data_IF_571108917603
#
_entry.id   IF_571108917603
#
_cell.length_a   1.000
_cell.length_b   1.000
_cell.length_c   1.000
_cell.angle_alpha   90.00
_cell.angle_beta   90.00
_cell.angle_gamma   90.00
#
_symmetry.space_group_name_H-M   'P 1'
#
loop_
_entity.id
_entity.type
_entity.pdbx_description
1 polymer ?
#
# COMPACT_ATOMS: atom_id res chain seq x y z
N UNK A 1 -9.83 9.86 17.37
CA UNK A 1 -8.79 8.80 16.73
C UNK A 1 -8.83 7.80 16.56
N UNK A 2 -9.75 7.15 15.68
CA UNK A 2 -10.08 5.06 15.06
C UNK A 2 -9.16 5.73 13.69
N UNK A 3 -10.05 6.94 12.91
CA UNK A 3 -9.31 7.54 11.72
C UNK A 3 -8.10 7.96 11.70
N UNK A 4 -7.37 8.07 12.89
CA UNK A 4 -5.91 8.40 12.99
C UNK A 4 -4.88 6.76 12.57
N UNK A 5 -5.41 5.89 13.46
CA UNK A 5 -4.83 4.58 14.00
C UNK A 5 -5.16 3.87 12.60
N UNK A 6 -6.74 3.80 12.44
CA UNK A 6 -6.68 3.40 10.47
C UNK A 6 -5.75 3.95 9.72
N UNK A 7 -5.20 4.91 9.43
CA UNK A 7 -4.41 6.13 8.70
C UNK A 7 -2.68 5.50 9.07
N UNK A 8 -2.81 4.95 10.03
CA UNK A 8 -1.38 4.59 10.49
C UNK A 8 -1.44 3.09 10.20
N UNK A 9 -2.43 2.13 10.18
CA UNK A 9 -2.44 0.97 9.61
C UNK A 9 -2.30 1.04 8.35
N UNK A 10 -2.99 1.65 7.42
CA UNK A 10 -2.45 1.94 6.17
C UNK A 10 -1.42 2.45 5.83
N UNK A 11 -0.85 2.74 6.21
CA UNK A 11 0.49 3.89 5.72
C UNK A 11 1.83 2.60 6.32
N UNK A 12 1.38 1.26 7.34
CA UNK A 12 2.33 0.43 7.75
C UNK A 12 2.40 -0.04 6.23
N UNK A 13 1.57 -0.70 6.41
CA UNK A 13 0.93 -1.58 4.73
C UNK A 13 1.60 -1.08 3.97
N UNK A 14 1.06 0.04 3.35
CA UNK A 14 2.02 0.42 2.05
C UNK A 14 3.44 0.90 2.65
N UNK A 15 4.37 0.73 3.16
CA UNK A 15 5.49 0.80 3.59
C UNK A 15 5.70 -0.47 2.63
N UNK A 16 5.49 -1.60 3.57
CA UNK A 16 6.10 -2.79 3.33
C UNK A 16 5.43 -3.70 1.94
N UNK A 17 4.25 -3.13 1.49
CA UNK A 17 4.21 -3.06 -0.19
C UNK A 17 4.85 -2.52 -1.13
N UNK A 18 5.18 -1.58 -0.46
CA UNK A 18 6.02 -0.36 -1.41
C UNK A 18 7.54 -1.55 -1.78
N UNK A 19 8.21 -2.27 0.05
CA UNK A 19 9.56 -2.26 0.45
C UNK A 19 9.10 -3.71 -0.35
N UNK A 20 8.41 -4.77 -0.33
CA UNK A 20 8.25 -6.10 -1.29
C UNK A 20 8.16 -5.77 -2.88
N UNK A 21 7.69 -4.73 -3.31
CA UNK A 21 8.01 -4.34 -4.90
C UNK A 21 9.61 -4.26 -5.45
N UNK A 22 10.52 -3.47 -3.79
CA UNK A 22 11.66 -3.38 -3.94
C UNK A 22 12.30 -4.87 -4.49
N UNK A 23 12.09 -5.42 -3.37
CA UNK A 23 12.77 -6.68 -3.62
C UNK A 23 12.28 -8.00 -4.29
N UNK A 24 11.17 -7.56 -4.59
CA UNK A 24 10.33 -8.15 -6.11
C UNK A 24 11.34 -8.31 -7.20
N UNK A 25 11.88 -9.79 -7.68
CA UNK A 25 12.81 -9.89 -9.23
C UNK A 25 11.56 -10.22 -10.50
N UNK A 26 10.40 -10.88 -10.01
CA UNK A 26 9.73 -11.07 -11.17
C UNK A 26 8.24 -9.74 -11.56
N UNK A 27 8.73 -9.32 -12.58
CA UNK A 27 7.49 -8.51 -13.18
C UNK A 27 6.51 -8.29 -12.77
N UNK A 28 6.09 -9.82 -13.22
CA UNK A 28 4.50 -9.90 -12.93
C UNK A 28 3.62 -9.81 -11.31
N UNK A 29 4.68 -10.58 -10.59
CA UNK A 29 4.38 -10.14 -8.85
C UNK A 29 4.44 -8.74 -9.01
N UNK A 30 5.40 -8.23 -8.80
CA UNK A 30 5.64 -7.02 -8.97
C UNK A 30 4.31 -5.40 -9.66
N UNK A 31 4.35 -6.01 -10.71
CA UNK A 31 2.64 -5.33 -11.03
C UNK A 31 1.46 -5.87 -10.52
N UNK A 32 1.32 -7.36 -9.61
CA UNK A 32 0.10 -7.30 -8.58
C UNK A 32 0.56 -6.51 -7.04
N UNK A 33 2.16 -6.35 -7.06
CA UNK A 33 1.93 -5.66 -5.46
C UNK A 33 1.33 -4.28 -5.96
N UNK A 34 1.87 -3.64 -7.19
CA UNK A 34 1.79 -2.16 -7.43
C UNK A 34 0.31 -1.51 -7.95
N UNK A 35 -0.73 -2.84 -8.16
CA UNK A 35 -2.09 -2.93 -8.25
C UNK A 35 -2.76 -2.22 -7.07
N UNK A 36 -2.14 -3.06 -6.05
CA UNK A 36 -3.12 -3.14 -4.70
C UNK A 36 -2.40 -1.56 -4.10
N UNK A 37 -0.96 -1.16 -4.34
CA UNK A 37 -0.60 0.24 -3.90
C UNK A 37 -2.02 1.33 -3.93
N UNK A 38 -2.35 1.18 -5.69
CA UNK A 38 -3.27 2.69 -5.74
C UNK A 38 -4.49 2.63 -4.95
N UNK A 39 -5.07 1.08 -4.54
CA UNK A 39 -6.22 1.81 -3.42
C UNK A 39 -6.02 1.68 -2.01
N UNK A 40 -4.64 1.54 -1.96
CA UNK A 40 -4.20 1.83 -0.25
C UNK A 40 -3.86 3.25 -0.43
N UNK A 41 -3.54 3.90 -1.29
CA UNK A 41 -2.85 5.48 -1.15
C UNK A 41 -4.56 6.06 -1.36
N UNK A 42 -5.56 5.72 -2.07
CA UNK A 42 -6.85 6.17 -1.89
C UNK A 42 -7.05 6.29 -0.81
N UNK A 43 -6.88 5.04 -0.16
CA UNK A 43 -7.86 5.05 1.26
C UNK A 43 -7.00 5.08 2.26
N UNK A 44 -5.95 5.23 2.11
CA UNK A 44 -4.97 6.40 2.90
C UNK A 44 -5.13 7.82 3.25
N UNK A 45 -5.53 8.51 1.75
CA UNK A 45 -5.91 10.00 1.56
C UNK A 45 -7.46 10.19 1.66
N UNK A 46 -8.44 8.91 2.27
CA UNK A 46 -9.29 9.29 2.09
C UNK A 46 -10.40 9.55 0.85
N UNK A 47 -10.06 9.34 -0.25
CA UNK A 47 -10.90 9.37 -1.65
C UNK A 47 -11.45 8.71 -1.63
N UNK A 48 -12.47 9.03 -1.91
CA UNK A 48 -13.64 7.68 -2.43
C UNK A 48 -14.31 7.47 -3.83
#
# INVERSE_FOLDING_TARGET
>A
MITLIYRGIIALVLIFVVWHIFEEEKITHQANAALVIIPLVLRFLMIK
#
